data_IF_022264711955
#
_entry.id   IF_022264711955
#
_cell.length_a   1.000
_cell.length_b   1.000
_cell.length_c   1.000
_cell.angle_alpha   90.00
_cell.angle_beta   90.00
_cell.angle_gamma   90.00
#
_symmetry.space_group_name_H-M   'P 1'
#
loop_
_entity.id
_entity.type
_entity.pdbx_description
1 polymer ?
#
# COMPACT_ATOMS: atom_id res chain seq x y z
N UNK A 1 -47.19 -82.61 39.27
CA UNK A 1 -46.44 -82.33 38.53
C UNK A 1 -46.32 -80.91 38.17
N UNK A 2 -44.99 -80.47 38.25
CA UNK A 2 -44.82 -79.00 37.75
C UNK A 2 -45.28 -78.02 38.56
N UNK A 3 -44.78 -76.99 39.59
CA UNK A 3 -43.66 -76.13 39.91
C UNK A 3 -43.66 -74.77 39.63
N UNK A 4 -43.17 -74.21 40.28
CA UNK A 4 -43.36 -72.59 40.66
C UNK A 4 -43.19 -71.32 39.91
N UNK A 5 -43.01 -70.66 40.68
CA UNK A 5 -42.99 -69.23 40.53
C UNK A 5 -43.48 -68.23 39.50
N UNK A 6 -43.52 -66.76 39.72
CA UNK A 6 -42.89 -65.43 40.22
C UNK A 6 -43.84 -64.56 40.67
N UNK A 7 -43.90 -63.66 41.55
CA UNK A 7 -43.83 -62.42 42.05
C UNK A 7 -44.43 -61.50 42.16
N UNK A 8 -45.03 -60.30 42.36
CA UNK A 8 -45.63 -59.64 42.68
C UNK A 8 -44.32 -58.53 42.60
N UNK A 9 -43.86 -57.24 41.82
CA UNK A 9 -43.40 -56.09 42.17
C UNK A 9 -43.45 -55.52 41.38
N UNK A 10 -44.26 -54.11 41.77
CA UNK A 10 -44.11 -52.76 41.63
C UNK A 10 -43.66 -52.07 40.22
N UNK A 11 -45.09 -51.47 39.58
CA UNK A 11 -44.27 -49.80 39.92
C UNK A 11 -43.08 -49.41 39.95
N UNK A 12 -43.22 -48.23 38.11
CA UNK A 12 -42.24 -47.19 38.50
C UNK A 12 -40.53 -47.93 37.62
N UNK A 13 -40.43 -47.89 36.74
CA UNK A 13 -39.46 -47.27 35.72
C UNK A 13 -39.74 -45.86 35.48
N UNK A 14 -39.93 -45.24 35.96
CA UNK A 14 -39.40 -43.57 36.18
C UNK A 14 -37.72 -43.93 35.91
N UNK A 15 -37.42 -43.43 34.55
CA UNK A 15 -36.03 -43.75 34.84
C UNK A 15 -35.41 -42.33 35.22
N UNK A 16 -34.94 -41.76 36.57
CA UNK A 16 -34.50 -41.12 37.07
C UNK A 16 -33.08 -40.42 36.55
N UNK A 17 -33.39 -39.19 35.17
CA UNK A 17 -32.70 -38.71 34.73
C UNK A 17 -32.30 -37.49 35.99
N UNK A 18 -30.44 -37.96 36.35
CA UNK A 18 -30.38 -37.11 37.63
C UNK A 18 -29.72 -35.52 37.10
N UNK A 19 -31.21 -34.96 37.59
CA UNK A 19 -31.15 -33.66 37.57
C UNK A 19 -30.04 -33.32 37.80
N UNK A 20 -28.67 -33.47 38.27
CA UNK A 20 -26.73 -32.55 37.99
C UNK A 20 -26.37 -32.85 37.02
N UNK A 21 -26.61 -33.98 36.00
CA UNK A 21 -26.19 -34.77 34.71
C UNK A 21 -26.90 -33.95 33.59
N UNK A 22 -28.25 -33.78 33.92
CA UNK A 22 -28.95 -32.63 33.03
C UNK A 22 -28.07 -31.30 32.88
N UNK A 23 -28.07 -30.72 34.60
CA UNK A 23 -27.74 -29.40 34.32
C UNK A 23 -26.04 -29.50 33.93
N UNK A 24 -25.29 -30.16 33.95
CA UNK A 24 -23.78 -30.27 33.54
C UNK A 24 -23.77 -30.16 31.91
N UNK A 25 -24.89 -31.21 31.40
CA UNK A 25 -25.29 -30.71 29.47
C UNK A 25 -25.37 -29.61 28.97
N UNK A 26 -26.27 -28.87 29.87
CA UNK A 26 -26.69 -27.41 29.80
C UNK A 26 -25.54 -26.67 30.22
N UNK A 27 -24.92 -27.01 30.72
CA UNK A 27 -23.58 -25.93 30.67
C UNK A 27 -22.74 -26.24 29.82
N UNK A 28 -22.37 -27.60 29.38
CA UNK A 28 -21.68 -27.90 27.88
C UNK A 28 -21.99 -27.30 27.00
N UNK A 29 -23.45 -27.15 26.75
CA UNK A 29 -23.66 -26.57 25.47
C UNK A 29 -23.63 -25.05 25.21
N UNK A 30 -24.33 -24.84 26.52
CA UNK A 30 -23.61 -22.79 26.34
C UNK A 30 -22.32 -22.54 26.37
N UNK A 31 -21.43 -23.66 26.78
CA UNK A 31 -20.31 -23.19 26.44
C UNK A 31 -19.17 -23.02 25.07
N UNK A 32 -20.12 -24.69 24.55
CA UNK A 32 -20.09 -24.60 22.83
C UNK A 32 -20.64 -23.39 21.87
N UNK A 33 -21.66 -23.12 22.06
CA UNK A 33 -22.28 -21.72 21.84
C UNK A 33 -21.55 -20.24 21.96
N UNK A 34 -20.85 -20.35 23.28
CA UNK A 34 -19.82 -19.01 23.39
C UNK A 34 -18.48 -19.10 22.40
N UNK A 35 -17.96 -20.13 21.85
CA UNK A 35 -17.18 -20.50 20.91
C UNK A 35 -17.25 -20.40 19.53
N UNK A 36 -18.63 -20.07 19.18
CA UNK A 36 -19.22 -19.70 17.69
C UNK A 36 -18.89 -18.24 17.46
N UNK A 37 -17.87 -17.68 18.20
CA UNK A 37 -17.54 -16.44 17.71
C UNK A 37 -17.28 -15.82 16.14
N UNK A 38 -18.64 -15.16 16.08
CA UNK A 38 -18.66 -14.54 14.13
C UNK A 38 -17.53 -13.34 14.32
N UNK A 39 -16.54 -14.29 13.47
CA UNK A 39 -15.18 -13.41 13.24
C UNK A 39 -15.39 -12.33 12.20
N UNK A 40 -16.27 -12.22 11.70
CA UNK A 40 -16.80 -11.18 10.52
C UNK A 40 -16.59 -9.53 11.26
N UNK A 41 -16.85 -9.56 12.39
CA UNK A 41 -17.00 -8.19 12.95
C UNK A 41 -15.11 -7.67 13.04
N UNK A 42 -14.14 -9.03 13.47
CA UNK A 42 -13.02 -8.28 13.55
C UNK A 42 -12.17 -8.02 12.24
N UNK A 43 -12.84 -8.46 10.99
CA UNK A 43 -12.15 -7.88 9.44
C UNK A 43 -12.59 -6.89 8.86
N UNK A 44 -12.70 -5.50 9.55
CA UNK A 44 -13.00 -4.62 8.91
C UNK A 44 -11.98 -3.74 8.58
N UNK A 45 -11.74 -3.76 7.11
CA UNK A 45 -11.03 -3.20 6.87
C UNK A 45 -11.81 -1.82 6.38
N UNK A 46 -10.49 -0.74 7.24
CA UNK A 46 -11.20 0.42 7.55
C UNK A 46 -11.07 0.94 5.73
N UNK A 47 -12.70 1.52 6.18
CA UNK A 47 -12.96 2.32 5.10
C UNK A 47 -12.51 3.47 4.71
N UNK A 48 -11.17 3.87 4.77
CA UNK A 48 -10.58 5.24 4.20
C UNK A 48 -9.04 4.82 4.23
N UNK A 49 -9.06 3.78 4.42
CA UNK A 49 -7.69 3.04 4.10
C UNK A 49 -7.81 2.29 2.67
N UNK A 50 -6.75 2.45 1.77
CA UNK A 50 -6.10 2.23 0.55
C UNK A 50 -5.98 0.76 0.86
N UNK A 51 -6.62 0.01 1.08
CA UNK A 51 -6.23 -1.84 1.48
C UNK A 51 -5.01 -2.00 -0.15
N UNK A 52 -4.24 -2.54 0.30
CA UNK A 52 -2.53 -2.83 -0.50
C UNK A 52 -2.99 -3.93 -1.16
N UNK A 53 -4.32 -4.92 -0.74
CA UNK A 53 -4.55 -5.95 -1.48
C UNK A 53 -5.43 -5.68 -2.56
N UNK A 54 -6.01 -4.34 -2.65
CA UNK A 54 -6.87 -4.12 -3.65
C UNK A 54 -6.74 -2.66 -4.35
N UNK A 55 -5.43 -2.27 -4.84
CA UNK A 55 -5.11 -1.40 -4.83
C UNK A 55 -4.48 -1.37 -6.55
N UNK A 56 -4.17 -0.60 -7.15
CA UNK A 56 -3.87 -0.44 -9.08
C UNK A 56 -4.35 -1.94 -9.35
N UNK A 57 -5.63 -2.06 -9.52
CA UNK A 57 -6.78 -2.89 -10.34
C UNK A 57 -7.48 -1.86 -11.15
N UNK A 58 -7.72 -0.99 -11.34
CA UNK A 58 -8.61 0.02 -11.75
C UNK A 58 -8.12 1.13 -12.17
N UNK A 59 -8.32 1.20 -14.03
CA UNK A 59 -7.54 2.80 -14.09
C UNK A 59 -7.95 3.74 -13.53
N UNK A 60 -8.87 4.25 -13.09
CA UNK A 60 -9.03 5.61 -12.14
C UNK A 60 -7.71 5.28 -11.37
N UNK A 61 -7.68 4.50 -10.37
CA UNK A 61 -6.18 4.40 -9.37
C UNK A 61 -5.13 4.64 -10.07
N UNK A 62 -4.92 3.77 -11.12
CA UNK A 62 -3.09 4.08 -11.64
C UNK A 62 -3.65 5.63 -12.36
N UNK A 63 -4.60 6.26 -12.92
CA UNK A 63 -4.50 7.88 -13.03
C UNK A 63 -4.64 8.60 -12.01
N UNK A 64 -4.81 8.39 -10.77
CA UNK A 64 -4.69 9.05 -9.38
C UNK A 64 -3.07 8.61 -9.10
N UNK A 65 -2.59 7.67 -9.36
CA UNK A 65 -1.27 7.56 -8.84
C UNK A 65 -0.16 8.25 -9.63
N UNK A 66 -0.77 7.93 -11.05
CA UNK A 66 0.16 9.19 -12.04
C UNK A 66 0.36 10.36 -11.86
N UNK A 67 -1.02 10.70 -11.47
CA UNK A 67 -1.33 12.10 -11.37
C UNK A 67 -0.69 13.10 -10.41
N UNK A 68 -0.68 12.07 -9.49
CA UNK A 68 -0.08 12.62 -8.12
C UNK A 68 1.32 13.12 -7.94
N UNK A 69 1.95 12.36 -8.90
CA UNK A 69 3.34 12.58 -9.24
C UNK A 69 3.68 14.12 -9.57
N UNK A 70 3.14 14.63 -10.43
CA UNK A 70 3.02 15.57 -11.65
C UNK A 70 3.58 17.02 -10.53
N UNK A 71 2.91 16.99 -9.88
CA UNK A 71 2.95 18.55 -8.35
C UNK A 71 3.76 18.26 -7.96
N UNK A 72 4.81 17.25 -7.96
CA UNK A 72 6.26 17.50 -6.54
C UNK A 72 7.36 17.35 -8.46
N UNK A 73 7.09 16.46 -9.14
CA UNK A 73 8.16 16.51 -9.87
C UNK A 73 8.94 17.71 -11.07
N UNK A 74 7.35 17.92 -11.44
CA UNK A 74 7.81 18.90 -12.59
C UNK A 74 8.11 20.80 -11.90
N UNK A 75 9.14 21.04 -12.26
CA UNK A 75 9.33 22.94 -11.91
C UNK A 75 8.32 23.16 -12.41
N UNK A 76 7.91 24.47 -11.64
CA UNK A 76 6.61 24.92 -11.46
C UNK A 76 6.89 26.37 -11.16
N UNK A 77 6.00 27.76 -11.18
CA UNK A 77 6.48 28.52 -10.63
C UNK A 77 6.53 29.03 -9.15
N UNK A 78 7.18 29.11 -8.20
CA UNK A 78 7.17 29.46 -7.18
C UNK A 78 6.52 30.74 -6.47
N UNK A 79 5.77 31.04 -5.13
CA UNK A 79 5.51 32.53 -4.95
C UNK A 79 6.29 33.04 -4.69
N UNK A 80 6.21 34.66 -4.81
CA UNK A 80 7.45 35.70 -4.64
C UNK A 80 8.84 35.43 -4.93
N UNK A 81 8.86 34.63 -6.15
CA UNK A 81 10.15 34.46 -6.77
C UNK A 81 10.26 34.31 -8.13
N UNK A 82 11.46 34.63 -9.17
CA UNK A 82 11.35 34.68 -10.69
C UNK A 82 10.61 33.44 -11.18
N UNK A 83 10.24 32.32 -10.49
CA UNK A 83 9.68 31.22 -10.51
C UNK A 83 10.64 30.20 -11.43
N UNK A 84 10.44 29.49 -12.39
CA UNK A 84 11.11 29.03 -14.08
C UNK A 84 12.06 29.52 -14.05
N UNK A 85 12.33 30.99 -14.17
CA UNK A 85 12.97 31.73 -14.67
C UNK A 85 13.94 32.38 -14.07
N UNK A 86 14.43 32.05 -12.70
CA UNK A 86 15.40 31.69 -11.82
C UNK A 86 16.10 30.74 -11.66
N UNK A 87 15.84 29.85 -12.32
CA UNK A 87 16.87 28.84 -12.80
C UNK A 87 18.00 28.79 -13.72
N UNK A 88 17.64 30.39 -14.18
CA UNK A 88 18.64 30.95 -15.07
C UNK A 88 20.09 31.92 -13.99
N UNK A 89 19.88 32.12 -13.17
CA UNK A 89 20.27 33.02 -12.35
C UNK A 89 22.11 33.04 -11.83
N UNK A 90 22.23 31.85 -12.26
CA UNK A 90 24.10 30.75 -12.09
C UNK A 90 24.24 30.69 -13.60
N UNK A 91 23.91 31.51 -14.99
CA UNK A 91 24.19 31.61 -16.18
C UNK A 91 24.70 32.46 -16.55
N UNK A 92 25.19 33.09 -17.81
CA UNK A 92 25.64 34.11 -18.31
C UNK A 92 24.16 34.99 -18.30
N UNK A 93 23.32 34.57 -18.43
CA UNK A 93 21.93 35.13 -19.17
C UNK A 93 21.25 36.12 -17.60
N UNK A 94 21.45 35.63 -16.60
CA UNK A 94 21.00 36.28 -15.40
C UNK A 94 21.50 36.09 -14.32
N UNK A 95 21.73 37.63 -13.51
CA UNK A 95 22.40 37.86 -12.46
C UNK A 95 22.06 37.82 -11.46
N UNK A 96 21.84 36.94 -10.10
CA UNK A 96 20.95 37.46 -8.96
C UNK A 96 22.10 38.16 -7.92
N UNK A 97 21.15 38.42 -7.08
CA UNK A 97 22.03 39.77 -5.88
C UNK A 97 22.48 38.66 -4.91
N UNK A 98 22.46 37.56 -4.85
CA UNK A 98 23.46 36.79 -3.69
C UNK A 98 24.56 35.75 -4.52
N UNK A 99 25.26 35.66 -3.84
CA UNK A 99 26.61 35.14 -4.50
C UNK A 99 26.32 33.42 -4.06
N UNK A 100 26.45 32.46 -5.32
CA UNK A 100 26.04 31.01 -4.96
C UNK A 100 27.55 30.53 -4.50
N UNK A 101 27.74 29.60 -3.28
CA UNK A 101 28.38 28.82 -2.52
C UNK A 101 29.65 28.46 -3.43
N UNK A 102 28.97 28.05 -4.64
CA UNK A 102 30.15 27.34 -5.59
C UNK A 102 30.97 27.74 -6.05
N UNK A 103 31.03 28.97 -6.01
CA UNK A 103 31.92 30.54 -6.62
C UNK A 103 32.88 30.79 -5.36
N UNK A 104 32.60 30.49 -3.91
CA UNK A 104 33.09 30.69 -3.02
C UNK A 104 34.34 29.52 -2.71
N UNK A 105 35.34 29.86 -2.46
CA UNK A 105 36.92 28.66 -1.98
C UNK A 105 36.74 28.49 -1.24
N UNK A 106 36.81 27.17 -1.04
CA UNK A 106 36.24 26.10 0.43
C UNK A 106 34.67 25.96 0.93
N UNK A 107 34.33 27.14 -0.41
CA UNK A 107 32.27 26.24 0.43
C UNK A 107 31.65 25.56 -0.81
N UNK A 108 31.90 25.54 -1.59
CA UNK A 108 31.76 24.00 -2.17
C UNK A 108 31.56 22.67 -1.48
N UNK A 109 30.76 22.23 -0.84
CA UNK A 109 30.93 21.37 0.43
C UNK A 109 29.55 20.13 -0.13
N UNK A 110 29.61 18.69 0.07
CA UNK A 110 28.86 18.22 0.50
C UNK A 110 27.83 18.49 1.44
N UNK A 111 26.38 18.65 1.55
CA UNK A 111 25.64 18.72 2.80
C UNK A 111 25.62 17.04 3.48
N UNK A 112 25.27 17.69 5.00
CA UNK A 112 25.79 16.40 5.55
C UNK A 112 24.11 15.58 5.53
N UNK A 113 23.03 15.84 5.30
CA UNK A 113 21.31 15.59 4.75
C UNK A 113 20.98 15.78 3.75
N UNK A 114 20.25 15.17 2.91
CA UNK A 114 19.13 15.76 1.71
C UNK A 114 20.07 15.60 0.45
N UNK A 115 19.67 16.35 0.23
CA UNK A 115 20.33 16.97 -1.60
C UNK A 115 19.64 16.27 -2.52
N UNK A 116 20.17 15.67 -3.99
CA UNK A 116 20.11 15.03 -4.78
C UNK A 116 19.49 13.75 -4.65
N UNK A 117 20.57 12.85 -3.70
CA UNK A 117 20.77 11.52 -3.55
C UNK A 117 19.75 10.98 -2.27
N UNK A 118 18.93 11.19 -3.34
CA UNK A 118 17.32 10.55 -2.81
C UNK A 118 16.61 9.57 -3.66
N UNK A 119 15.82 8.93 -3.54
CA UNK A 119 15.47 7.55 -4.08
C UNK A 119 13.92 7.46 -4.03
N UNK A 120 13.11 8.62 -3.38
CA UNK A 120 11.65 8.15 -2.73
C UNK A 120 10.76 8.51 -3.78
N UNK A 121 10.86 8.91 -5.39
CA UNK A 121 10.42 8.91 -6.41
C UNK A 121 10.34 8.07 -7.09
N UNK A 122 11.61 7.04 -7.08
CA UNK A 122 12.15 5.93 -7.45
C UNK A 122 11.35 4.92 -7.17
N UNK A 123 11.36 5.13 -5.69
CA UNK A 123 10.23 3.71 -5.22
C UNK A 123 9.18 3.71 -5.98
N UNK A 124 8.49 4.87 -5.39
CA UNK A 124 6.73 5.36 -6.43
C UNK A 124 7.00 4.79 -7.77
N UNK A 125 7.41 5.27 -8.56
CA UNK A 125 7.37 4.59 -10.39
C UNK A 125 7.67 3.15 -9.64
N UNK A 126 8.91 2.79 -9.39
CA UNK A 126 9.57 1.30 -9.45
C UNK A 126 7.85 0.14 -8.86
N UNK A 127 7.35 0.27 -7.47
CA UNK A 127 6.46 0.07 -6.50
C UNK A 127 5.34 0.05 -8.09
N UNK A 128 4.58 1.25 -8.43
CA UNK A 128 3.89 1.21 -9.72
C UNK A 128 4.29 0.28 -10.98
N UNK A 129 5.14 0.36 -11.46
CA UNK A 129 5.58 -0.19 -12.78
C UNK A 129 5.59 -2.13 -12.11
N UNK A 130 6.35 -2.10 -11.15
CA UNK A 130 6.24 -3.63 -10.73
C UNK A 130 4.92 -4.14 -10.32
N UNK A 131 4.16 -3.45 -10.01
CA UNK A 131 2.72 -3.84 -9.74
C UNK A 131 1.95 -4.10 -10.82
N UNK A 132 1.59 -3.08 -11.61
CA UNK A 132 0.81 -2.75 -12.64
C UNK A 132 1.09 -3.88 -13.93
N UNK A 133 2.02 -3.77 -14.46
CA UNK A 133 2.64 -4.27 -15.22
C UNK A 133 2.07 -5.43 -15.29
N UNK A 134 2.32 -6.80 -14.24
CA UNK A 134 2.04 -7.93 -14.69
C UNK A 134 0.81 -8.23 -14.70
N UNK A 135 0.08 -7.29 -13.68
CA UNK A 135 -1.69 -7.08 -14.07
C UNK A 135 -2.19 -6.83 -15.18
N UNK A 136 -1.17 -6.04 -16.05
CA UNK A 136 -1.85 -5.53 -17.46
C UNK A 136 -1.29 -6.64 -18.38
N UNK A 137 -0.19 -7.35 -18.09
CA UNK A 137 -0.20 -8.51 -19.06
C UNK A 137 -1.29 -9.43 -18.89
N UNK A 138 -1.53 -9.52 -17.63
CA UNK A 138 -3.18 -10.50 -17.58
C UNK A 138 -4.01 -10.41 -18.01
N UNK A 139 -4.10 -9.34 -18.18
CA UNK A 139 -5.54 -8.62 -18.47
C UNK A 139 -6.86 -8.28 -17.25
N UNK A 140 -6.11 -8.34 -15.91
CA UNK A 140 -6.45 -7.96 -14.29
C UNK A 140 -6.84 -7.06 -13.95
N UNK A 141 -6.35 -5.67 -15.01
CA UNK A 141 -6.73 -4.61 -14.81
C UNK A 141 -8.36 -4.14 -14.95
N UNK A 142 -8.88 -3.52 -14.89
CA UNK A 142 -10.50 -3.27 -14.83
C UNK A 142 -10.08 -1.74 -15.45
N UNK A 143 -11.08 -1.49 -16.79
CA UNK A 143 -11.05 -0.42 -17.48
C UNK A 143 -10.59 -0.21 -19.01
N UNK A 144 -10.54 0.85 -19.44
CA UNK A 144 -10.38 1.13 -21.06
C UNK A 144 -8.92 0.70 -21.42
N UNK A 145 -8.45 0.28 -22.28
CA UNK A 145 -7.25 -0.65 -22.54
C UNK A 145 -6.29 0.30 -23.22
N UNK A 146 -6.88 1.39 -23.97
CA UNK A 146 -6.07 2.76 -24.15
C UNK A 146 -5.41 3.06 -22.97
N UNK A 147 -6.38 3.62 -22.17
CA UNK A 147 -6.04 4.83 -20.99
C UNK A 147 -5.00 3.71 -19.64
N UNK A 148 -5.03 2.39 -19.55
CA UNK A 148 -4.59 1.64 -19.04
C UNK A 148 -2.58 1.90 -19.71
N UNK A 149 -2.90 1.11 -21.16
CA UNK A 149 -1.26 1.69 -22.00
C UNK A 149 -1.08 3.34 -21.58
N UNK A 150 -1.66 3.99 -21.22
CA UNK A 150 -1.08 5.35 -21.28
C UNK A 150 -0.97 5.53 -20.01
N UNK A 151 -1.40 5.33 -19.16
CA UNK A 151 -1.16 5.32 -17.39
C UNK A 151 0.57 4.52 -17.29
N UNK A 152 0.37 3.66 -18.05
CA UNK A 152 1.73 2.92 -17.87
C UNK A 152 3.05 3.50 -18.31
N UNK A 153 2.84 4.05 -19.86
CA UNK A 153 3.29 4.93 -20.64
C UNK A 153 3.73 6.12 -19.55
N UNK A 154 2.98 6.85 -18.88
CA UNK A 154 3.25 7.89 -17.99
C UNK A 154 4.58 7.51 -16.71
N UNK A 155 3.99 6.42 -16.19
CA UNK A 155 4.62 5.89 -15.19
C UNK A 155 6.72 5.75 -15.31
N UNK A 156 6.33 4.96 -16.90
CA UNK A 156 8.05 5.18 -17.75
C UNK A 156 8.90 6.16 -17.87
N UNK A 157 7.82 7.37 -18.29
CA UNK A 157 8.32 8.49 -18.85
C UNK A 157 9.05 9.28 -17.29
N UNK A 158 7.32 9.51 -16.38
CA UNK A 158 8.47 10.06 -15.00
C UNK A 158 9.11 9.32 -14.17
N UNK A 159 9.52 8.12 -14.14
CA UNK A 159 10.24 7.26 -13.78
C UNK A 159 11.89 7.50 -14.84
N UNK A 160 11.55 7.51 -15.64
CA UNK A 160 12.66 8.46 -16.79
C UNK A 160 13.40 9.71 -16.40
N UNK A 161 12.22 10.44 -16.45
CA UNK A 161 12.64 11.75 -15.99
C UNK A 161 13.44 12.48 -15.20
N UNK A 162 12.62 11.02 -13.72
CA UNK A 162 13.20 11.65 -12.33
C UNK A 162 14.97 11.11 -12.30
N UNK A 163 15.27 10.19 -13.12
CA UNK A 163 16.86 9.54 -13.48
C UNK A 163 17.34 10.71 -14.04
N UNK A 164 16.68 11.40 -15.26
CA UNK A 164 17.60 12.15 -16.24
C UNK A 164 17.75 13.65 -14.67
N UNK A 165 17.30 13.77 -14.06
CA UNK A 165 17.24 14.87 -13.12
C UNK A 165 18.60 14.49 -12.43
N UNK A 166 18.60 13.26 -12.29
CA UNK A 166 19.74 12.65 -10.97
C UNK A 166 20.92 12.77 -11.84
N UNK A 167 20.67 12.10 -12.77
CA UNK A 167 22.09 12.43 -13.76
C UNK A 167 22.86 13.67 -13.87
N UNK A 168 22.20 15.20 -14.27
CA UNK A 168 22.45 15.97 -14.58
C UNK A 168 23.07 16.40 -13.48
N UNK A 169 22.24 15.92 -12.07
CA UNK A 169 22.53 17.00 -10.67
C UNK A 169 23.97 16.04 -10.40
N UNK A 170 24.26 14.62 -10.36
CA UNK A 170 25.20 13.98 -9.16
C UNK A 170 26.39 12.91 -10.23
N UNK A 171 25.85 12.59 -11.82
CA UNK A 171 26.53 11.71 -12.56
C UNK A 171 26.00 10.95 -12.84
N UNK A 172 27.27 9.80 -12.08
CA UNK A 172 27.19 8.59 -12.04
C UNK A 172 26.06 7.75 -10.68
N UNK A 173 24.58 7.62 -11.49
CA UNK A 173 23.73 7.66 -10.03
C UNK A 173 23.22 6.52 -10.52
N UNK A 174 23.17 5.43 -9.42
CA UNK A 174 22.68 3.97 -9.42
C UNK A 174 21.55 3.78 -10.11
N UNK A 175 20.99 3.14 -11.11
CA UNK A 175 19.57 2.62 -11.90
C UNK A 175 19.33 1.25 -11.00
N UNK A 176 18.38 2.02 -10.04
CA UNK A 176 17.71 0.61 -9.34
C UNK A 176 16.08 0.57 -10.17
N UNK A 177 15.60 -0.54 -10.56
CA UNK A 177 14.31 -1.17 -10.97
C UNK A 177 13.44 -1.80 -10.47
N UNK A 178 14.17 -2.57 -9.46
CA UNK A 178 13.17 -3.33 -8.98
C UNK A 178 12.58 -2.45 -7.12
N UNK A 179 11.38 -2.94 -6.70
CA UNK A 179 11.31 -2.61 -5.15
C UNK A 179 12.03 -2.96 -4.27
N UNK A 180 13.29 -2.68 -3.61
CA UNK A 180 14.06 -2.93 -2.53
C UNK A 180 13.21 -3.63 -1.26
N UNK A 181 12.72 -4.92 -0.91
CA UNK A 181 12.56 -5.34 0.27
C UNK A 181 13.01 -5.00 1.34
#
# INVERSE_FOLDING_TARGET
>A
MVCRFKCYILSRFIMKFNSTIFRLMQLGLVALVGLASCNKYLDIAPPSSIIPEAYLDEESQLAAYTVNQYAGLFPSHGNWSFGTFGIDGNTDNMATPTLDNKFIPGQWRVGSNGGDWDFSSIYQMNYFINTVVPKWKENRILGNSSNIAHYIGEAYFLRAYVYFGKLQALGDFPIIRNVMS
#
